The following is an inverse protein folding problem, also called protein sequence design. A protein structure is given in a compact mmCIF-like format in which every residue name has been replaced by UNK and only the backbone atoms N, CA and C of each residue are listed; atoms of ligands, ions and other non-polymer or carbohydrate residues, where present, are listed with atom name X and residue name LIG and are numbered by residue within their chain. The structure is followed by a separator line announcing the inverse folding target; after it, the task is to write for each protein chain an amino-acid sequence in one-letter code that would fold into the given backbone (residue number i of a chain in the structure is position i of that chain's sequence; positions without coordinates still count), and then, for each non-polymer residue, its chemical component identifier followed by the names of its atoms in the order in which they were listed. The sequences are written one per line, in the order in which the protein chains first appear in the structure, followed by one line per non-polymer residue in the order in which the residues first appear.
data_IF_140444339728
#
_entry.id   IF_140444339728
#
_cell.length_a   1.000
_cell.length_b   1.000
_cell.length_c   1.000
_cell.angle_alpha   90.00
_cell.angle_beta   90.00
_cell.angle_gamma   90.00
#
_symmetry.space_group_name_H-M   'P 1'
#
loop_
_entity.id
_entity.type
_entity.pdbx_description
1 polymer ?
#
# COMPACT_ATOMS: atom_id res chain seq x y z
N UNK A 1 1.48 6.43 -10.67
CA UNK A 1 2.59 5.41 -9.95
C UNK A 1 3.63 5.87 -9.01
N UNK A 2 4.03 4.87 -8.36
CA UNK A 2 4.99 5.33 -7.17
C UNK A 2 5.68 4.17 -6.97
N UNK A 3 7.12 4.51 -6.65
CA UNK A 3 8.30 3.51 -6.69
C UNK A 3 8.10 2.64 -5.38
N UNK A 4 7.82 1.10 -5.26
CA UNK A 4 8.09 0.66 -3.76
C UNK A 4 9.28 0.50 -3.22
N UNK A 5 9.54 0.96 -1.62
CA UNK A 5 10.95 0.88 -0.56
C UNK A 5 11.16 -0.59 -0.75
N UNK A 6 12.27 -0.59 -0.53
CA UNK A 6 13.05 -2.05 -0.25
C UNK A 6 12.02 -2.80 0.41
N UNK A 7 11.55 -2.29 1.72
CA UNK A 7 11.44 -3.35 2.82
C UNK A 7 9.74 -3.62 2.10
N UNK A 8 8.86 -2.89 1.37
CA UNK A 8 7.53 -2.80 0.71
C UNK A 8 7.50 -3.67 0.14
N UNK A 9 8.83 -3.83 -0.84
CA UNK A 9 9.09 -4.83 -2.05
C UNK A 9 9.89 -6.20 -1.52
N UNK A 10 10.28 -6.33 0.06
CA UNK A 10 10.73 -7.53 0.11
C UNK A 10 9.61 -8.80 0.45
N UNK A 11 8.12 -8.21 0.79
CA UNK A 11 6.97 -8.96 0.93
C UNK A 11 6.32 -9.43 -0.27
N UNK A 12 6.49 -8.73 -1.06
CA UNK A 12 6.20 -8.34 -2.87
C UNK A 12 7.12 -10.16 -3.47
N UNK A 13 8.56 -10.14 -2.71
CA UNK A 13 9.29 -11.47 -3.86
C UNK A 13 8.42 -12.67 -3.35
N UNK A 14 8.02 -13.55 -4.35
CA UNK A 14 8.16 -15.12 -4.65
C UNK A 14 9.11 -15.56 -4.59
N UNK A 15 8.66 -16.56 -3.37
CA UNK A 15 10.02 -17.50 -2.83
C UNK A 15 10.09 -18.80 -4.30
N UNK A 16 9.49 -18.50 -5.12
CA UNK A 16 9.23 -19.59 -6.76
C UNK A 16 10.04 -19.07 -7.39
N UNK A 17 9.80 -17.48 -7.51
CA UNK A 17 9.99 -16.85 -8.77
C UNK A 17 11.06 -15.82 -8.89
N UNK A 18 12.27 -15.97 -8.22
CA UNK A 18 13.14 -15.04 -7.80
C UNK A 18 14.12 -15.71 -8.73
N UNK A 19 14.77 -14.95 -9.37
CA UNK A 19 16.21 -15.44 -10.73
C UNK A 19 17.28 -15.57 -9.53
N UNK A 20 17.75 -17.07 -10.04
CA UNK A 20 19.13 -17.52 -9.70
C UNK A 20 20.08 -16.52 -10.17
N UNK A 21 20.39 -15.56 -10.77
CA UNK A 21 21.73 -14.50 -10.76
C UNK A 21 21.02 -13.01 -10.57
N UNK A 22 20.15 -12.98 -10.47
CA UNK A 22 19.49 -11.28 -10.22
C UNK A 22 18.14 -11.37 -10.09
N UNK A 23 17.77 -10.90 -8.88
CA UNK A 23 16.62 -10.30 -8.69
C UNK A 23 16.17 -9.44 -9.77
N UNK A 24 14.97 -8.78 -9.52
CA UNK A 24 14.36 -7.64 -9.89
C UNK A 24 15.20 -6.32 -9.52
N UNK A 25 16.46 -5.52 -10.12
CA UNK A 25 17.64 -4.51 -10.13
C UNK A 25 16.78 -3.23 -9.68
N UNK A 26 15.86 -3.18 -9.78
CA UNK A 26 14.85 -1.94 -9.77
C UNK A 26 13.72 -2.38 -9.36
N UNK A 27 13.54 -1.68 -8.01
CA UNK A 27 12.40 -1.75 -7.26
C UNK A 27 10.95 -1.44 -7.99
N UNK A 28 9.87 -2.19 -7.71
CA UNK A 28 8.98 -2.37 -8.70
C UNK A 28 7.98 -0.80 -9.00
N UNK A 29 7.41 -0.73 -9.96
CA UNK A 29 6.31 0.76 -9.69
C UNK A 29 4.79 -0.43 -9.52
N UNK A 30 4.17 0.39 -8.43
CA UNK A 30 2.74 0.20 -8.21
C UNK A 30 2.11 1.24 -9.23
N UNK A 31 0.63 1.02 -9.60
CA UNK A 31 -0.30 1.94 -10.00
C UNK A 31 -0.73 2.58 -8.73
N UNK A 32 -1.22 3.79 -9.30
CA UNK A 32 -2.18 4.70 -8.36
C UNK A 32 -3.21 4.31 -8.86
N UNK A 33 -4.27 5.23 -8.29
CA UNK A 33 -6.08 4.76 -9.00
C UNK A 33 -5.75 5.29 -10.41
N UNK A 34 -5.42 5.60 -11.32
CA UNK A 34 -5.83 6.45 -12.45
C UNK A 34 -4.90 5.20 -13.17
N UNK A 35 -4.12 4.67 -12.90
CA UNK A 35 -2.99 3.56 -13.25
C UNK A 35 -4.05 2.33 -14.01
N UNK A 36 -4.59 2.12 -12.18
CA UNK A 36 -5.46 0.76 -12.34
C UNK A 36 -6.84 1.35 -13.34
N UNK A 37 -7.45 2.18 -13.90
CA UNK A 37 -7.95 2.65 -14.72
C UNK A 37 -7.68 2.49 -16.03
N UNK A 38 -6.46 2.48 -16.34
CA UNK A 38 -5.62 1.75 -17.64
C UNK A 38 -5.63 0.40 -17.86
N UNK A 39 -5.20 -0.32 -16.30
CA UNK A 39 -4.95 -1.83 -16.55
C UNK A 39 -6.38 -2.05 -17.22
N UNK A 40 -7.62 -1.69 -16.62
CA UNK A 40 -9.00 -2.44 -16.58
C UNK A 40 -8.77 -1.86 -18.36
N UNK A 41 -8.55 -1.03 -19.07
CA UNK A 41 -8.76 -0.85 -20.37
C UNK A 41 -7.93 -1.92 -21.52
N UNK A 42 -7.21 -2.53 -20.63
CA UNK A 42 -6.08 -3.19 -21.60
C UNK A 42 -6.39 -4.62 -21.37
N UNK A 43 -7.31 -5.34 -19.65
CA UNK A 43 -7.70 -6.33 -19.58
C UNK A 43 -8.77 -6.61 -20.55
N UNK A 44 -9.56 -7.77 -21.38
CA UNK A 44 -10.60 -8.36 -22.06
C UNK A 44 -11.39 -8.91 -21.68
N UNK A 45 -12.56 -8.98 -21.40
CA UNK A 45 -13.51 -10.03 -21.03
C UNK A 45 -14.72 -9.98 -19.81
N UNK A 46 -15.49 -10.58 -19.68
CA UNK A 46 -16.62 -10.29 -18.86
C UNK A 46 -16.08 -10.20 -17.40
N UNK A 47 -15.06 -11.10 -16.51
CA UNK A 47 -14.61 -11.35 -15.55
C UNK A 47 -13.95 -10.07 -15.20
N UNK A 48 -13.28 -9.81 -16.30
CA UNK A 48 -11.91 -8.76 -16.09
C UNK A 48 -12.64 -7.41 -16.04
N UNK A 49 -13.38 -7.18 -17.32
CA UNK A 49 -14.42 -6.12 -16.72
C UNK A 49 -15.02 -5.58 -15.35
N UNK A 50 -15.67 -7.16 -14.64
CA UNK A 50 -16.20 -6.87 -13.20
C UNK A 50 -15.32 -6.96 -12.01
N UNK A 51 -14.43 -7.84 -12.80
CA UNK A 51 -13.46 -7.11 -11.38
C UNK A 51 -12.53 -5.98 -11.58
N UNK A 52 -12.31 -5.58 -12.56
CA UNK A 52 -11.61 -4.04 -12.90
C UNK A 52 -12.66 -2.85 -12.04
N UNK A 53 -13.96 -2.61 -11.95
CA UNK A 53 -14.60 -2.03 -11.86
C UNK A 53 -14.90 -2.18 -10.04
N UNK A 54 -14.95 -3.11 -9.44
CA UNK A 54 -14.88 -3.61 -8.39
C UNK A 54 -13.77 -3.05 -7.61
N UNK A 55 -12.40 -3.46 -8.03
CA UNK A 55 -11.09 -2.70 -7.84
C UNK A 55 -11.14 -1.56 -7.35
N UNK A 56 -11.84 -0.83 -8.46
CA UNK A 56 -11.68 0.83 -8.87
C UNK A 56 -12.93 0.98 -7.43
N UNK A 57 -13.64 0.65 -7.14
CA UNK A 57 -14.76 0.92 -6.03
C UNK A 57 -13.82 0.95 -4.76
N UNK A 58 -13.33 -0.45 -4.59
CA UNK A 58 -12.50 -0.07 -3.16
C UNK A 58 -11.65 0.27 -2.69
N UNK A 59 -10.84 0.82 -4.24
CA UNK A 59 -9.68 2.19 -3.79
C UNK A 59 -9.91 3.28 -3.44
N UNK A 60 -11.28 3.13 -4.24
CA UNK A 60 -12.15 5.37 -3.64
C UNK A 60 -12.59 4.97 -2.34
N UNK A 61 -13.33 3.59 -1.98
CA UNK A 61 -13.99 3.73 -0.42
C UNK A 61 -13.30 3.75 0.27
N UNK A 62 -11.80 3.22 0.30
CA UNK A 62 -10.37 3.35 1.38
C UNK A 62 -10.00 4.63 1.48
N UNK A 63 -9.94 5.17 -0.10
CA UNK A 63 -9.63 6.84 -0.01
C UNK A 63 -10.42 7.37 1.05
N UNK A 64 -11.53 7.29 0.56
CA UNK A 64 -12.89 8.26 1.51
C UNK A 64 -12.68 7.78 2.65
N UNK A 65 -12.65 6.40 2.99
CA UNK A 65 -12.14 6.50 5.01
C UNK A 65 -11.59 7.10 5.14
N UNK A 66 -9.89 6.93 4.42
CA UNK A 66 -8.55 7.91 5.12
C UNK A 66 -9.18 9.28 5.20
N UNK A 67 -9.36 9.83 4.40
CA UNK A 67 -9.88 11.13 4.34
C UNK A 67 -10.75 12.26 4.91
N UNK A 68 -11.75 11.20 5.42
CA UNK A 68 -12.81 10.93 6.56
C UNK A 68 -12.41 11.30 8.06
N UNK A 69 -11.69 10.05 8.28
CA UNK A 69 -10.88 10.33 9.21
C UNK A 69 -9.54 10.46 9.95
N UNK A 70 -8.90 11.71 8.95
CA UNK A 70 -7.82 12.12 8.58
C UNK A 70 -7.45 12.49 10.27
N UNK A 71 -8.45 13.90 10.89
CA UNK A 71 -8.42 14.20 12.31
C UNK A 71 -8.31 13.36 13.38
N UNK A 72 -8.88 11.79 13.56
CA UNK A 72 -8.80 10.61 14.05
C UNK A 72 -7.14 10.12 14.50
N UNK A 73 -6.68 9.27 13.03
CA UNK A 73 -5.77 9.40 12.64
C UNK A 73 -4.57 9.96 13.32
N UNK A 74 -4.63 11.17 13.06
CA UNK A 74 -3.77 12.26 14.00
C UNK A 74 -3.58 12.31 15.00
N UNK A 75 -4.91 12.32 16.03
CA UNK A 75 -5.16 11.92 17.54
C UNK A 75 -4.70 10.59 17.64
N UNK A 76 -4.82 9.61 17.23
CA UNK A 76 -4.43 8.20 17.80
C UNK A 76 -2.91 8.25 17.47
N UNK A 77 -2.31 8.98 16.74
CA UNK A 77 -1.10 9.03 16.45
C UNK A 77 -0.40 10.27 17.74
N UNK A 78 -1.12 10.97 18.07
CA UNK A 78 -0.35 11.74 19.12
C UNK A 78 -0.55 10.86 20.50
N UNK A 79 -1.24 10.04 20.90
CA UNK A 79 -1.41 9.49 22.06
C UNK A 79 -0.29 8.41 21.83
N UNK A 80 -0.13 7.76 20.68
CA UNK A 80 0.63 6.17 20.27
C UNK A 80 1.76 6.89 20.59
N UNK A 81 2.39 8.94 20.08
CA UNK A 81 3.78 8.96 20.68
C UNK A 81 4.16 9.32 21.97
N UNK A 82 3.32 9.81 22.53
CA UNK A 82 3.03 10.04 23.75
C UNK A 82 2.99 8.57 25.23
N UNK A 83 2.42 7.73 24.57
CA UNK A 83 3.09 6.58 25.05
C UNK A 83 4.10 5.65 24.91
N UNK A 84 4.68 5.95 23.68
CA UNK A 84 6.21 5.47 23.16
C UNK A 84 7.09 6.44 23.97
N UNK A 85 6.98 7.97 24.48
CA UNK A 85 7.86 8.44 25.06
C UNK A 85 7.86 7.98 26.43
N UNK A 86 6.32 7.83 27.36
CA UNK A 86 6.52 7.51 28.57
C UNK A 86 7.53 6.04 29.12
N UNK A 87 6.91 5.24 27.82
CA UNK A 87 7.87 4.06 28.12
C UNK A 87 9.51 4.21 27.97
N UNK A 88 10.03 5.20 27.38
CA UNK A 88 11.41 5.20 27.12
C UNK A 88 12.11 6.38 28.29
N UNK A 89 11.19 6.92 28.85
CA UNK A 89 11.14 7.87 30.34
C UNK A 89 11.47 6.54 31.44
N UNK A 90 10.14 5.51 31.22
CA UNK A 90 10.16 4.65 32.48
C UNK A 90 11.64 3.31 32.42
N UNK A 91 11.66 3.22 31.33
CA UNK A 91 12.56 2.45 31.20
C UNK A 91 14.70 2.71 31.28
N UNK A 92 14.58 4.67 31.25
CA UNK A 92 15.84 5.21 31.89
C UNK A 92 15.78 5.07 33.05
N UNK A 93 14.96 5.25 33.96
CA UNK A 93 14.86 5.02 35.52
C UNK A 93 15.19 3.31 36.18
#
# INVERSE_FOLDING_TARGET
MFQLTQDEAENLKSQNATSSWGGKRKLPYVFTEQGIYMLATVLRGELAEKQSIYIMRAFREMQRFIVNNTLMFERVRGVELKQLEYQKQSRRN
#
